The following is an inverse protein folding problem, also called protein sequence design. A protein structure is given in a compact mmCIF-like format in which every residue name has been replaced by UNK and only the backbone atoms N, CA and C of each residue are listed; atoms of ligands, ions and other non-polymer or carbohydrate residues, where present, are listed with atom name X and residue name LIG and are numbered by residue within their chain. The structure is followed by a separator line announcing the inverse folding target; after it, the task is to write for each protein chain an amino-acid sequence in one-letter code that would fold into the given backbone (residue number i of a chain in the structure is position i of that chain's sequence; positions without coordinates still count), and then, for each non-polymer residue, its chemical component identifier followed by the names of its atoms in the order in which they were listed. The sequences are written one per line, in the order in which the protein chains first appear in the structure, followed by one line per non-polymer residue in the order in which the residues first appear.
data_IF_383099645390
#
_entry.id   IF_383099645390
#
_cell.length_a   1.000
_cell.length_b   1.000
_cell.length_c   1.000
_cell.angle_alpha   90.00
_cell.angle_beta   90.00
_cell.angle_gamma   90.00
#
_symmetry.space_group_name_H-M   'P 1'
#
loop_
_entity.id
_entity.type
_entity.pdbx_description
1 polymer ?
#
# COMPACT_ATOMS: atom_id res chain seq x y z
N UNK A 1 10.84 9.05 -36.94
CA UNK A 1 10.00 9.69 -37.50
C UNK A 1 9.07 10.17 -36.20
N UNK A 2 8.17 10.55 -36.08
CA UNK A 2 6.70 11.43 -35.41
C UNK A 2 6.39 10.46 -34.07
N UNK A 3 5.77 9.14 -34.79
CA UNK A 3 5.74 7.97 -33.92
C UNK A 3 6.40 7.95 -32.63
N UNK A 4 7.78 7.93 -32.72
CA UNK A 4 8.70 7.63 -31.75
C UNK A 4 8.76 8.83 -30.63
N UNK A 5 8.39 10.02 -31.16
CA UNK A 5 8.16 11.51 -30.63
C UNK A 5 7.00 11.07 -29.55
N UNK A 6 5.98 10.72 -30.01
CA UNK A 6 4.44 10.48 -29.44
C UNK A 6 4.93 9.58 -28.26
N UNK A 7 5.39 8.36 -28.82
CA UNK A 7 5.19 6.98 -27.56
C UNK A 7 6.00 7.57 -26.27
N UNK A 8 6.93 8.14 -26.23
CA UNK A 8 8.05 8.36 -25.17
C UNK A 8 7.23 9.24 -23.74
N UNK A 9 6.48 10.12 -24.22
CA UNK A 9 5.95 10.67 -23.02
C UNK A 9 4.53 9.72 -22.02
N UNK A 10 4.00 9.30 -23.50
CA UNK A 10 3.07 8.16 -22.82
C UNK A 10 3.78 7.25 -22.06
N UNK A 11 4.90 6.39 -22.12
CA UNK A 11 5.75 5.97 -21.31
C UNK A 11 5.74 5.92 -19.72
N UNK A 12 6.44 7.34 -19.89
CA UNK A 12 6.46 7.93 -18.43
C UNK A 12 5.23 8.28 -17.49
N UNK A 13 4.44 8.16 -18.39
CA UNK A 13 3.27 8.69 -17.57
C UNK A 13 2.14 7.17 -17.28
N UNK A 14 2.55 5.93 -18.04
CA UNK A 14 2.33 4.76 -17.86
C UNK A 14 3.11 4.02 -16.68
N UNK A 15 4.31 4.27 -16.51
CA UNK A 15 5.10 3.84 -15.48
C UNK A 15 5.09 4.46 -13.84
N UNK A 16 4.47 5.46 -13.98
CA UNK A 16 3.93 6.45 -12.95
C UNK A 16 2.64 5.61 -12.34
N UNK A 17 1.42 5.75 -13.31
CA UNK A 17 0.59 4.94 -13.18
C UNK A 17 0.78 3.35 -12.34
N UNK A 18 1.77 3.00 -12.95
CA UNK A 18 1.60 1.57 -12.21
C UNK A 18 2.73 1.43 -11.18
N UNK A 19 3.31 2.25 -10.81
CA UNK A 19 3.99 2.93 -9.08
C UNK A 19 2.64 3.14 -8.48
N UNK A 20 2.48 3.76 -8.91
CA UNK A 20 1.07 4.06 -8.02
C UNK A 20 -0.18 2.75 -7.88
N UNK A 21 -0.28 2.53 -8.81
CA UNK A 21 -1.24 1.04 -8.26
C UNK A 21 0.02 0.05 -7.45
N UNK A 22 0.65 0.15 -7.62
CA UNK A 22 1.63 -0.90 -6.90
C UNK A 22 1.73 -0.52 -5.41
N UNK A 23 1.72 0.77 -4.98
CA UNK A 23 1.54 1.15 -3.31
C UNK A 23 0.22 1.09 -3.04
N UNK A 24 -0.90 1.07 -3.64
CA UNK A 24 -2.17 0.81 -3.66
C UNK A 24 -2.29 -0.69 -3.23
N UNK A 25 -1.78 -1.49 -4.07
CA UNK A 25 -1.56 -2.96 -3.92
C UNK A 25 -0.97 -3.22 -2.46
N UNK A 26 -0.13 -2.71 -1.57
CA UNK A 26 0.51 -3.03 -1.00
C UNK A 26 -0.43 -2.76 0.53
N UNK A 27 -1.36 -1.33 0.28
CA UNK A 27 -2.11 -1.34 1.27
C UNK A 27 -3.33 -2.06 1.12
N UNK A 28 -3.61 -3.08 0.12
CA UNK A 28 -4.64 -3.74 0.64
C UNK A 28 -4.30 -4.81 0.81
N UNK A 29 -2.86 -5.50 0.76
CA UNK A 29 -2.26 -6.18 1.53
C UNK A 29 -2.35 -5.98 2.89
N UNK A 30 -1.76 -5.06 3.40
CA UNK A 30 -1.82 -5.07 4.79
C UNK A 30 -2.83 -5.19 5.40
N UNK A 31 -4.21 -4.35 4.69
CA UNK A 31 -5.42 -3.93 5.27
C UNK A 31 -5.92 -5.89 5.31
N UNK A 32 -5.72 -6.62 4.98
CA UNK A 32 -5.99 -8.28 4.77
C UNK A 32 -5.42 -8.88 5.45
N UNK A 33 -4.07 -8.30 5.52
CA UNK A 33 -2.87 -9.20 6.79
C UNK A 33 -3.78 -8.92 7.96
N UNK A 34 -4.28 -7.37 8.63
CA UNK A 34 -4.47 -6.92 9.49
C UNK A 34 -5.63 -7.67 10.01
N UNK A 35 -6.68 -7.91 9.00
CA UNK A 35 -7.95 -8.50 9.28
C UNK A 35 -7.51 -9.91 9.53
N UNK A 36 -6.93 -10.43 8.96
CA UNK A 36 -6.57 -11.91 9.68
C UNK A 36 -6.43 -11.93 11.21
N UNK A 37 -5.26 -11.05 11.30
CA UNK A 37 -4.87 -11.02 12.56
C UNK A 37 -5.70 -10.53 13.69
N UNK A 38 -6.28 -9.60 13.40
CA UNK A 38 -7.64 -9.36 14.11
C UNK A 38 -8.60 -10.27 14.70
N UNK A 39 -9.07 -11.14 13.45
CA UNK A 39 -9.66 -12.52 13.69
C UNK A 39 -9.09 -13.81 14.78
N UNK A 40 -7.89 -13.27 14.11
CA UNK A 40 -6.87 -14.56 15.22
C UNK A 40 -6.71 -14.16 16.68
N UNK A 41 -6.99 -12.50 16.91
CA UNK A 41 -6.95 -12.58 18.01
C UNK A 41 -7.68 -11.72 18.50
N UNK A 42 -7.87 -10.29 18.35
CA UNK A 42 -8.90 -9.27 18.57
C UNK A 42 -8.99 -8.08 17.77
N UNK A 43 -10.18 -7.20 17.44
CA UNK A 43 -9.89 -6.04 17.02
C UNK A 43 -9.41 -5.26 17.70
N UNK A 44 -9.55 -5.40 18.99
CA UNK A 44 -8.36 -4.19 19.88
C UNK A 44 -6.79 -4.44 20.09
N UNK A 45 -6.49 -5.74 19.68
CA UNK A 45 -4.85 -5.68 19.46
C UNK A 45 -4.17 -4.59 18.54
N UNK A 46 -2.89 -4.71 18.65
CA UNK A 46 -2.40 -3.48 17.40
C UNK A 46 -1.74 -4.40 16.49
N UNK A 47 -2.45 -4.20 15.38
CA UNK A 47 -1.80 -4.83 13.69
C UNK A 47 -0.31 -4.06 13.55
N UNK A 48 0.44 -4.25 13.58
CA UNK A 48 1.98 -3.88 13.49
C UNK A 48 2.93 -4.54 11.91
N UNK A 49 3.51 -3.92 11.24
CA UNK A 49 3.88 -3.89 10.20
C UNK A 49 4.93 -5.66 10.53
N UNK A 50 5.70 -5.80 11.93
CA UNK A 50 6.43 -6.41 11.73
C UNK A 50 5.51 -7.74 12.80
N UNK A 51 4.46 -7.44 13.03
CA UNK A 51 3.15 -8.93 13.21
C UNK A 51 3.22 -9.34 11.90
N UNK A 52 2.57 -8.46 11.12
CA UNK A 52 2.06 -9.02 9.25
C UNK A 52 3.41 -9.28 8.66
N UNK A 53 4.55 -9.26 9.04
CA UNK A 53 5.36 -10.29 8.24
C UNK A 53 6.02 -11.09 8.23
N UNK A 54 5.51 -11.76 9.44
CA UNK A 54 5.97 -13.02 9.63
C UNK A 54 4.93 -14.48 8.91
N UNK A 55 5.36 -15.23 9.03
CA UNK A 55 4.83 -16.33 8.51
C UNK A 55 2.78 -17.07 8.35
N UNK A 56 2.79 -16.12 9.67
CA UNK A 56 1.15 -16.40 9.89
C UNK A 56 0.33 -15.46 9.33
N UNK A 57 0.95 -14.52 9.04
CA UNK A 57 -0.29 -13.71 8.41
C UNK A 57 0.60 -12.94 6.35
N UNK A 58 2.17 -13.29 6.68
CA UNK A 58 2.42 -13.39 4.86
C UNK A 58 3.07 -12.02 4.66
N UNK A 59 2.36 -10.73 5.54
CA UNK A 59 2.61 -9.57 4.50
C UNK A 59 3.99 -9.30 3.85
N UNK A 60 4.24 -9.03 2.47
CA UNK A 60 5.78 -8.97 1.72
C UNK A 60 5.21 -7.16 1.58
N UNK A 61 6.34 -6.44 1.74
CA UNK A 61 6.05 -4.94 0.41
C UNK A 61 6.84 -4.66 -0.44
N UNK A 62 6.61 -4.50 -1.38
CA UNK A 62 7.19 -4.88 -2.74
C UNK A 62 8.34 -3.95 -2.55
N UNK A 63 9.21 -4.50 -3.50
CA UNK A 63 10.77 -3.67 -3.73
C UNK A 63 10.15 -1.95 -3.85
N UNK A 64 10.55 -0.55 -3.71
CA UNK A 64 10.44 0.21 -3.32
C UNK A 64 9.00 0.78 -2.81
N UNK A 65 8.37 0.38 -2.29
CA UNK A 65 7.32 0.62 -1.36
C UNK A 65 7.47 1.25 0.01
N UNK A 66 7.37 1.82 0.58
CA UNK A 66 7.41 2.09 1.62
C UNK A 66 5.76 2.38 2.70
N UNK A 67 5.48 1.47 3.55
CA UNK A 67 4.41 1.46 4.26
C UNK A 67 4.53 1.95 5.57
N UNK A 68 3.38 2.01 6.42
CA UNK A 68 3.31 2.54 7.52
C UNK A 68 2.24 2.34 8.09
N UNK A 69 1.49 1.65 9.42
CA UNK A 69 0.55 1.72 9.76
C UNK A 69 0.49 2.67 10.64
N UNK A 70 -0.52 3.86 10.68
CA UNK A 70 -0.45 5.02 11.62
C UNK A 70 -1.65 4.57 12.89
N UNK A 71 -2.44 4.50 12.29
CA UNK A 71 -3.66 3.61 13.47
C UNK A 71 -3.65 2.16 13.64
N UNK A 72 -3.39 1.30 14.83
CA UNK A 72 -3.08 0.03 14.82
C UNK A 72 -4.70 -0.78 14.94
N UNK A 73 -5.62 -0.03 15.24
CA UNK A 73 -6.54 -1.43 15.99
C UNK A 73 -7.69 -1.31 15.03
N UNK A 74 -8.34 -2.50 14.46
CA UNK A 74 -9.30 -1.95 13.53
C UNK A 74 -10.44 -1.23 13.66
N UNK A 75 -10.98 -0.55 15.28
CA UNK A 75 -12.09 0.14 15.22
C UNK A 75 -11.62 1.81 14.11
N UNK A 76 -10.00 2.20 14.28
CA UNK A 76 -9.87 3.25 13.91
C UNK A 76 -8.61 2.87 12.92
N UNK A 77 -7.77 1.63 11.93
CA UNK A 77 -7.16 1.59 11.51
C UNK A 77 -6.97 2.42 10.20
N UNK A 78 -5.49 2.70 10.45
CA UNK A 78 -5.01 4.00 9.52
C UNK A 78 -3.36 3.42 9.10
N UNK A 79 -3.54 3.02 7.49
CA UNK A 79 -2.33 3.05 6.81
C UNK A 79 -1.56 3.49 5.93
N UNK A 80 -0.40 4.13 5.70
CA UNK A 80 -0.20 4.90 4.47
C UNK A 80 1.25 4.24 3.48
N UNK A 81 0.91 4.39 2.05
CA UNK A 81 2.10 3.67 1.13
C UNK A 81 2.60 4.64 0.15
N UNK A 82 3.49 4.61 0.00
CA UNK A 82 4.61 5.50 -0.80
C UNK A 82 5.35 4.55 -2.16
N UNK A 83 5.40 5.01 -3.41
CA UNK A 83 6.48 4.05 -4.36
C UNK A 83 6.92 4.91 -4.62
N UNK A 84 8.49 4.89 -3.78
CA UNK A 84 9.57 6.03 -3.61
C UNK A 84 10.59 5.98 -5.20
N UNK A 85 9.72 5.20 -6.46
CA UNK A 85 10.58 5.61 -7.69
C UNK A 85 8.89 6.46 -9.01
N UNK A 86 7.75 6.61 -7.34
CA UNK A 86 6.68 7.50 -8.34
C UNK A 86 7.06 8.98 -8.29
N UNK A 87 7.19 9.58 -10.08
CA UNK A 87 8.39 10.43 -9.67
C UNK A 87 7.19 11.93 -9.42
N UNK A 88 5.15 11.61 -9.21
CA UNK A 88 4.49 12.39 -8.62
C UNK A 88 4.37 12.20 -6.65
N UNK A 89 5.43 11.83 -6.22
CA UNK A 89 5.55 11.55 -5.04
C UNK A 89 4.20 10.88 -3.94
N UNK A 90 3.36 10.27 -4.32
CA UNK A 90 2.07 10.83 -3.82
C UNK A 90 2.02 9.50 -2.66
N UNK A 91 1.54 10.05 -1.67
CA UNK A 91 1.18 9.35 -0.70
C UNK A 91 -0.11 8.81 -0.67
N UNK A 92 -0.20 7.63 -0.56
CA UNK A 92 -1.40 6.78 -0.31
C UNK A 92 -2.27 6.34 1.17
N UNK A 93 -3.70 6.68 1.72
CA UNK A 93 -3.81 6.65 3.04
C UNK A 93 -5.35 5.73 2.81
N UNK A 94 -4.90 4.63 3.56
CA UNK A 94 -6.35 3.67 3.96
C UNK A 94 -6.93 3.75 5.14
N UNK A 95 -7.95 4.03 5.20
CA UNK A 95 -8.78 3.98 6.56
C UNK A 95 -9.48 2.70 7.04
N UNK A 96 -10.20 2.38 7.88
CA UNK A 96 -10.76 1.35 8.98
C UNK A 96 -11.71 1.17 7.89
N UNK A 97 -12.23 1.34 7.05
CA UNK A 97 -13.05 0.54 5.55
C UNK A 97 -12.52 0.42 4.93
N UNK A 98 -11.57 0.37 4.50
CA UNK A 98 -10.54 -0.12 3.49
C UNK A 98 -10.43 0.88 2.02
N UNK A 99 -11.01 1.91 2.46
CA UNK A 99 -10.92 3.19 1.40
C UNK A 99 -9.63 3.33 1.05
N UNK A 100 -9.05 3.75 0.15
CA UNK A 100 -7.76 4.65 -0.48
C UNK A 100 -8.00 5.69 -1.03
N UNK A 101 -7.64 7.03 -0.47
CA UNK A 101 -7.02 8.32 -0.71
C UNK A 101 -5.79 8.28 -0.80
N UNK A 102 -5.71 9.53 -2.20
CA UNK A 102 -4.44 10.18 -1.94
C UNK A 102 -3.66 10.90 -0.98
#
# INVERSE_FOLDING_TARGET
GILAAIAIPQFSAYKNRAYQSDAKANLHNIFLACKALWADKSGTDDCTTDLITGADYGFVASTNVTVNITSAKEANFAATSIHTSDASNTTYTMDENGNITP
#
